data_IF_908143483318
#
_entry.id   IF_908143483318
#
_cell.length_a   1.000
_cell.length_b   1.000
_cell.length_c   1.000
_cell.angle_alpha   90.00
_cell.angle_beta   90.00
_cell.angle_gamma   90.00
#
_symmetry.space_group_name_H-M   'P 1'
#
loop_
_entity.id
_entity.type
_entity.pdbx_description
1 polymer ?
#
# COMPACT_ATOMS: atom_id res chain seq x y z
N UNK A 1 5.80 13.13 -19.52
CA UNK A 1 5.66 12.27 -18.24
C UNK A 1 5.95 12.59 -16.96
N UNK A 2 5.05 12.45 -16.10
CA UNK A 2 4.90 12.80 -14.44
C UNK A 2 6.03 12.11 -13.55
N UNK A 3 6.77 12.59 -13.03
CA UNK A 3 7.57 12.07 -11.18
C UNK A 3 7.06 12.72 -10.32
N UNK A 4 6.72 11.85 -9.19
CA UNK A 4 6.48 12.29 -7.56
C UNK A 4 7.26 11.94 -6.81
N UNK A 5 7.22 12.72 -5.38
CA UNK A 5 8.90 11.86 -4.65
C UNK A 5 8.24 10.65 -3.87
N UNK A 6 6.94 10.34 -4.12
CA UNK A 6 6.96 8.57 -3.97
C UNK A 6 5.68 8.05 -4.39
N UNK A 7 4.91 7.38 -4.04
CA UNK A 7 3.94 7.04 -3.93
C UNK A 7 2.98 6.51 -3.06
N UNK A 8 2.03 7.09 -2.59
CA UNK A 8 1.34 7.01 -1.24
C UNK A 8 -0.14 6.88 -1.64
N UNK A 9 -0.67 5.57 -1.51
CA UNK A 9 -2.41 5.39 -1.93
C UNK A 9 -2.92 5.95 -1.43
N UNK A 10 -2.87 7.13 -0.09
CA UNK A 10 -3.63 7.65 0.27
C UNK A 10 -3.53 9.11 0.49
N UNK A 11 -2.26 9.45 0.03
CA UNK A 11 -2.07 11.32 -0.04
C UNK A 11 -2.11 11.30 -1.80
N UNK A 12 -2.14 13.23 -1.51
CA UNK A 12 -2.34 14.29 -2.52
C UNK A 12 -0.09 13.31 -3.07
N UNK A 13 -0.30 13.14 -4.55
CA UNK A 13 1.15 13.02 -4.89
C UNK A 13 1.37 14.39 -5.35
N UNK A 14 3.12 14.97 -4.83
CA UNK A 14 3.25 15.74 -4.89
C UNK A 14 4.13 15.86 -6.36
N UNK A 15 4.05 16.73 -7.49
CA UNK A 15 4.59 16.41 -8.61
C UNK A 15 6.15 17.13 -9.01
N UNK A 16 7.28 16.67 -9.19
CA UNK A 16 7.92 17.17 -9.42
C UNK A 16 8.90 17.24 -10.58
N UNK A 17 9.87 18.07 -10.93
CA UNK A 17 10.64 17.73 -11.94
C UNK A 17 11.53 16.61 -12.41
N UNK A 18 11.80 16.25 -13.27
CA UNK A 18 12.97 14.67 -13.86
C UNK A 18 14.44 14.86 -12.67
N UNK A 19 14.83 15.79 -13.08
CA UNK A 19 16.48 15.97 -11.94
C UNK A 19 16.21 16.23 -10.71
N UNK A 20 15.08 16.84 -10.30
CA UNK A 20 14.46 16.76 -8.25
C UNK A 20 14.21 14.98 -8.40
N UNK A 21 13.41 14.63 -9.24
CA UNK A 21 13.45 12.78 -8.72
C UNK A 21 14.42 12.00 -8.84
N UNK A 22 15.52 12.20 -9.71
CA UNK A 22 16.75 11.77 -9.51
C UNK A 22 17.51 11.79 -8.60
N UNK A 23 17.66 13.46 -7.98
CA UNK A 23 18.30 13.48 -6.99
C UNK A 23 18.14 13.12 -5.41
N UNK A 24 16.51 13.08 -5.30
CA UNK A 24 16.14 12.83 -4.12
C UNK A 24 16.11 11.23 -3.96
N UNK A 25 16.52 10.10 -5.31
CA UNK A 25 16.75 8.62 -4.82
C UNK A 25 16.16 8.01 -4.61
N UNK A 26 14.82 8.53 -4.31
CA UNK A 26 13.36 7.63 -4.18
C UNK A 26 12.08 8.84 -4.93
N UNK A 27 11.63 8.15 -5.63
CA UNK A 27 10.93 8.47 -6.51
C UNK A 27 9.53 7.42 -7.25
N UNK A 28 8.58 8.00 -7.81
CA UNK A 28 7.95 7.59 -8.84
C UNK A 28 7.36 7.67 -9.94
N UNK A 29 7.31 6.91 -11.54
CA UNK A 29 6.97 7.52 -12.27
C UNK A 29 5.36 7.11 -12.77
N UNK A 30 4.76 8.50 -13.74
CA UNK A 30 3.16 7.60 -13.86
C UNK A 30 3.54 7.23 -15.44
N UNK A 31 3.02 6.23 -15.57
CA UNK A 31 3.54 5.58 -16.85
C UNK A 31 2.75 5.39 -17.94
N UNK A 32 1.22 5.41 -17.19
CA UNK A 32 -0.01 5.36 -18.11
C UNK A 32 -1.52 5.83 -17.07
N UNK A 33 -1.70 6.88 -17.53
CA UNK A 33 -3.04 7.71 -16.69
C UNK A 33 -4.30 6.88 -16.94
N UNK A 34 -4.49 6.39 -18.70
CA UNK A 34 -5.69 5.71 -18.51
C UNK A 34 -5.90 4.36 -17.85
N UNK A 35 -4.42 3.95 -17.73
CA UNK A 35 -4.52 2.68 -16.21
C UNK A 35 -3.44 3.09 -15.67
N UNK A 36 -3.48 3.51 -14.42
CA UNK A 36 -3.04 4.64 -13.44
C UNK A 36 -2.20 3.58 -12.60
N UNK A 37 -0.49 3.52 -13.27
CA UNK A 37 0.29 2.54 -13.59
C UNK A 37 1.62 3.51 -12.80
N UNK A 38 2.07 3.25 -11.92
CA UNK A 38 3.42 4.27 -11.27
C UNK A 38 4.48 3.28 -11.50
N UNK A 39 5.73 3.48 -11.75
CA UNK A 39 7.09 2.67 -11.58
C UNK A 39 7.84 3.29 -10.53
N UNK A 40 7.90 2.68 -9.30
CA UNK A 40 8.75 3.49 -8.07
C UNK A 40 9.90 3.02 -8.39
N UNK A 41 11.17 3.79 -7.82
CA UNK A 41 12.32 3.57 -8.18
C UNK A 41 13.32 4.12 -6.79
N UNK A 42 14.28 3.34 -6.53
CA UNK A 42 15.18 3.32 -5.41
C UNK A 42 16.44 3.78 -5.77
N UNK A 43 17.09 4.67 -5.54
CA UNK A 43 18.63 4.49 -5.98
C UNK A 43 18.72 4.56 -7.88
N UNK A 44 17.72 4.97 -7.97
CA UNK A 44 17.74 4.58 -9.79
C UNK A 44 17.12 3.46 -9.87
N UNK A 45 17.36 2.46 -9.36
CA UNK A 45 17.14 1.01 -9.55
C UNK A 45 15.35 0.58 -9.49
N UNK A 46 14.47 0.34 -10.69
CA UNK A 46 13.13 -0.02 -10.38
C UNK A 46 12.65 -1.00 -9.46
N UNK A 47 12.10 -0.72 -8.40
CA UNK A 47 11.78 -1.26 -7.25
C UNK A 47 10.73 -1.87 -7.18
N UNK A 48 9.27 -1.03 -7.69
CA UNK A 48 8.27 -1.74 -7.81
C UNK A 48 7.85 -1.51 -8.80
N UNK A 49 6.54 -1.84 -9.31
CA UNK A 49 5.53 -1.76 -9.78
C UNK A 49 4.25 -1.18 -9.24
N UNK A 50 2.79 -0.28 -9.55
CA UNK A 50 2.20 0.13 -8.78
C UNK A 50 1.00 0.79 -9.42
N UNK A 51 -0.15 -0.18 -9.57
CA UNK A 51 -1.60 -0.20 -9.90
C UNK A 51 -2.31 0.63 -9.02
N UNK A 52 -2.31 2.20 -9.07
CA UNK A 52 -3.60 2.57 -8.32
C UNK A 52 -3.96 3.77 -8.89
N UNK A 53 -5.02 4.11 -8.14
CA UNK A 53 -6.48 3.69 -7.60
C UNK A 53 -6.85 2.85 -8.20
N UNK A 54 -7.06 1.71 -7.81
CA UNK A 54 -8.26 0.85 -8.54
C UNK A 54 -9.43 -0.16 -7.98
N UNK A 55 -10.63 0.40 -8.90
CA UNK A 55 -11.65 -0.44 -7.89
C UNK A 55 -11.46 -2.21 -7.99
N UNK A 56 -11.50 -2.82 -8.64
CA UNK A 56 -11.21 -4.33 -8.99
C UNK A 56 -9.48 -4.21 -8.72
N UNK A 57 -9.01 -5.45 -8.16
CA UNK A 57 -7.46 -5.88 -8.40
C UNK A 57 -7.61 -6.55 -9.65
N UNK A 58 -8.45 -7.47 -9.84
CA UNK A 58 -8.18 -8.56 -11.39
C UNK A 58 -7.66 -8.29 -12.11
N UNK A 59 -8.30 -6.64 -12.86
CA UNK A 59 -8.14 -5.93 -14.17
C UNK A 59 -6.19 -6.36 -14.05
N UNK A 60 -5.70 -5.22 -13.15
CA UNK A 60 -4.55 -4.91 -12.78
C UNK A 60 -3.63 -6.25 -12.57
N UNK A 61 -4.04 -7.03 -11.97
CA UNK A 61 -3.31 -7.98 -11.84
C UNK A 61 -2.91 -9.19 -13.15
N UNK A 62 -3.97 -9.29 -13.40
CA UNK A 62 -3.92 -10.02 -15.18
C UNK A 62 -3.41 -9.32 -15.55
N UNK A 63 -3.33 -7.92 -15.88
CA UNK A 63 -1.80 -7.31 -16.78
C UNK A 63 -0.97 -7.54 -16.60
N UNK A 64 -0.37 -7.72 -15.26
CA UNK A 64 1.05 -7.31 -14.36
C UNK A 64 1.09 -8.55 -15.05
N UNK A 65 0.93 -9.94 -14.63
CA UNK A 65 1.04 -11.41 -15.11
C UNK A 65 1.50 -11.70 -16.67
N UNK A 66 1.15 -10.75 -17.14
CA UNK A 66 0.68 -10.61 -18.78
C UNK A 66 2.52 -9.90 -19.46
N UNK A 67 2.59 -8.82 -18.81
CA UNK A 67 3.20 -7.83 -19.14
C UNK A 67 4.66 -7.45 -18.97
N UNK A 68 4.73 -8.02 -16.90
CA UNK A 68 5.39 -6.69 -16.22
C UNK A 68 6.48 -8.05 -15.26
N UNK A 69 6.93 -9.10 -15.79
CA UNK A 69 7.40 -10.32 -14.94
C UNK A 69 8.85 -9.55 -14.65
N UNK A 70 9.09 -10.31 -13.67
CA UNK A 70 10.62 -9.57 -12.93
C UNK A 70 10.84 -8.36 -11.84
N UNK A 71 10.07 -7.90 -11.70
CA UNK A 71 9.66 -7.12 -10.79
C UNK A 71 8.62 -7.25 -9.81
N UNK A 72 8.62 -7.01 -8.83
CA UNK A 72 7.26 -7.13 -7.43
C UNK A 72 6.71 -5.94 -8.15
N UNK A 73 5.17 -6.49 -7.98
CA UNK A 73 3.88 -5.68 -8.37
C UNK A 73 2.98 -5.39 -6.59
N UNK A 74 2.53 -4.18 -6.97
CA UNK A 74 1.51 -3.57 -6.20
C UNK A 74 0.16 -3.49 -6.73
N UNK A 75 -0.15 -3.74 -5.95
CA UNK A 75 -2.42 -3.32 -7.00
C UNK A 75 -3.11 -2.93 -5.32
N UNK A 76 -3.43 -1.39 -5.84
CA UNK A 76 -4.25 -0.87 -4.83
C UNK A 76 -5.68 -0.42 -4.96
N UNK A 77 -6.11 -0.59 -3.66
CA UNK A 77 -7.83 -0.13 -3.99
C UNK A 77 -7.79 1.41 -4.08
N UNK A 78 -8.99 1.95 -4.72
CA UNK A 78 -9.39 3.38 -4.20
C UNK A 78 -9.53 2.71 -2.76
N UNK A 79 -9.56 4.51 -1.85
CA UNK A 79 -9.49 4.88 -0.37
C UNK A 79 -11.72 4.91 -0.31
N UNK A 80 -11.95 3.98 0.53
CA UNK A 80 -13.38 3.99 0.56
C UNK A 80 -13.12 5.05 2.51
N UNK A 81 -14.47 5.83 2.43
CA UNK A 81 -14.12 6.60 3.29
C UNK A 81 -15.60 6.04 3.99
N UNK A 82 -15.73 6.06 5.29
CA UNK A 82 -16.90 5.53 6.08
C UNK A 82 -17.87 6.78 6.48
N UNK A 83 -18.90 7.03 7.05
CA UNK A 83 -19.57 8.06 7.81
C UNK A 83 -19.27 8.36 8.74
N UNK A 84 -18.55 7.75 9.77
CA UNK A 84 -17.21 8.00 10.43
C UNK A 84 -16.04 9.12 10.27
N UNK A 85 -15.90 9.03 9.15
CA UNK A 85 -14.79 9.53 8.40
C UNK A 85 -13.79 8.93 8.05
N UNK A 86 -13.67 7.23 8.83
CA UNK A 86 -12.51 6.43 8.94
C UNK A 86 -12.03 5.78 7.03
N UNK A 87 -10.86 5.71 6.93
CA UNK A 87 -10.53 5.38 5.92
C UNK A 87 -9.88 3.93 5.33
N UNK A 88 -10.26 3.50 4.49
CA UNK A 88 -9.85 1.92 4.39
C UNK A 88 -9.56 1.84 2.78
N UNK A 89 -8.43 1.03 2.60
CA UNK A 89 -8.13 0.66 1.65
C UNK A 89 -7.36 -0.58 1.74
N UNK A 90 -7.17 -1.30 0.55
CA UNK A 90 -6.53 -2.66 0.40
C UNK A 90 -5.43 -2.73 -0.68
N UNK A 91 -4.04 -2.96 0.19
CA UNK A 91 -2.53 -3.54 -1.29
C UNK A 91 -2.45 -4.55 -1.29
N UNK A 92 -2.31 -5.44 -2.86
CA UNK A 92 -2.29 -6.59 -2.63
C UNK A 92 -0.60 -6.92 -2.82
N UNK A 93 0.48 -7.89 -2.80
CA UNK A 93 1.85 -7.89 -2.72
C UNK A 93 1.93 -8.92 -4.46
N UNK A 94 2.70 -8.69 -4.92
CA UNK A 94 2.51 -9.48 -6.07
C UNK A 94 3.95 -10.09 -6.55
N UNK A 95 4.08 -11.35 -6.80
CA UNK A 95 5.48 -11.84 -6.92
C UNK A 95 6.22 -11.55 -7.97
N UNK A 96 7.50 -11.44 -8.46
CA UNK A 96 7.64 -11.12 -9.70
C UNK A 96 7.08 -12.15 -10.72
N UNK A 97 6.56 -13.01 -10.70
CA UNK A 97 6.10 -14.35 -11.58
C UNK A 97 4.30 -13.38 -11.51
N UNK A 98 3.90 -12.77 -10.81
CA UNK A 98 2.33 -12.01 -11.07
C UNK A 98 1.69 -13.68 -9.90
N UNK A 99 2.36 -13.56 -8.92
CA UNK A 99 1.33 -14.55 -7.70
C UNK A 99 1.21 -13.40 -7.01
N UNK A 100 -0.03 -13.65 -6.18
CA UNK A 100 -0.70 -13.10 -4.58
C UNK A 100 0.62 -13.47 -3.81
N UNK A 101 1.35 -13.36 -2.91
CA UNK A 101 2.12 -13.10 -1.76
C UNK A 101 1.19 -12.91 -0.72
N UNK A 102 0.74 -11.81 -0.59
CA UNK A 102 -0.50 -11.85 0.41
C UNK A 102 -0.85 -10.19 0.17
N UNK A 103 -1.80 -10.21 1.01
CA UNK A 103 -2.95 -8.49 0.69
C UNK A 103 -2.93 -8.05 2.26
N UNK A 104 -3.15 -6.63 2.09
CA UNK A 104 -2.86 -5.71 3.54
C UNK A 104 -4.22 -5.21 3.46
N UNK A 105 -5.11 -5.10 3.94
CA UNK A 105 -6.06 -4.30 4.31
C UNK A 105 -6.04 -2.84 5.39
N UNK A 106 -5.86 -2.04 5.44
CA UNK A 106 -5.76 -1.16 6.18
C UNK A 106 -6.75 -0.55 6.47
N UNK A 107 -7.00 -0.23 7.64
CA UNK A 107 -8.24 1.27 8.23
C UNK A 107 -7.44 1.85 8.92
N UNK A 108 -7.73 3.32 8.80
CA UNK A 108 -7.40 4.26 9.45
C UNK A 108 -8.59 5.45 10.11
N UNK A 109 -8.73 6.15 11.17
CA UNK A 109 -9.31 6.99 11.67
C UNK A 109 -9.33 8.39 10.51
N UNK A 110 -9.90 9.31 10.84
CA UNK A 110 -10.35 10.25 10.21
C UNK A 110 -9.11 11.65 10.26
N UNK A 111 -8.69 11.53 11.45
CA UNK A 111 -7.23 11.98 11.37
C UNK A 111 -5.69 11.62 10.58
N UNK A 112 -6.33 10.39 9.68
CA UNK A 112 -5.34 9.62 9.25
C UNK A 112 -3.95 8.46 10.09
N UNK A 113 -5.21 8.27 11.01
CA UNK A 113 -4.03 7.33 12.32
C UNK A 113 -4.21 5.80 12.08
N UNK A 114 -3.35 5.04 11.71
CA UNK A 114 -3.75 3.68 11.83
C UNK A 114 -4.65 3.23 13.16
N UNK A 115 -5.70 2.63 12.67
CA UNK A 115 -6.05 1.60 13.21
C UNK A 115 -5.96 0.61 13.63
N UNK A 116 -6.31 -0.53 11.94
CA UNK A 116 -6.00 -1.94 12.18
C UNK A 116 -5.06 -1.95 10.63
N UNK A 117 -4.70 -2.86 10.98
CA UNK A 117 -3.65 -3.80 9.55
C UNK A 117 -4.25 -5.05 9.21
N UNK A 118 -5.05 -5.73 8.51
CA UNK A 118 -5.01 -6.96 8.34
C UNK A 118 -4.42 -7.44 7.39
N UNK A 119 -3.82 -8.64 7.79
CA UNK A 119 -2.36 -9.39 6.73
C UNK A 119 -3.06 -10.91 6.59
N UNK A 120 -3.26 -11.17 5.31
CA UNK A 120 -4.08 -11.75 4.53
C UNK A 120 -3.09 -12.64 3.70
N UNK A 121 -3.04 -14.20 3.62
CA UNK A 121 -2.09 -15.33 2.41
C UNK A 121 -3.36 -15.05 1.75
N UNK A 122 -2.43 -15.57 0.53
CA UNK A 122 -2.65 -15.58 -1.05
C UNK A 122 -4.09 -15.76 -1.40
N UNK A 123 -4.46 -16.75 -0.61
CA UNK A 123 -6.17 -17.50 -0.66
C UNK A 123 -6.81 -16.71 -0.21
N UNK A 124 -6.46 -15.34 0.96
CA UNK A 124 -7.67 -14.50 1.35
C UNK A 124 -7.66 -14.45 2.76
N UNK A 125 -7.04 -16.15 3.68
CA UNK A 125 -7.53 -16.34 4.96
C UNK A 125 -6.65 -14.91 5.94
N UNK A 126 -7.45 -14.77 6.58
CA UNK A 126 -6.49 -14.05 7.87
C UNK A 126 -5.83 -14.75 8.12
N UNK A 127 -4.03 -14.30 7.90
CA UNK A 127 -2.91 -14.54 8.71
C UNK A 127 -2.69 -13.89 10.02
N UNK A 128 -2.68 -12.78 10.29
CA UNK A 128 -2.87 -11.85 11.63
C UNK A 128 -3.21 -10.72 11.11
N UNK A 129 -4.11 -9.79 12.00
CA UNK A 129 -4.38 -8.52 12.20
C UNK A 129 -3.35 -7.58 13.04
N UNK A 130 -3.13 -6.45 12.92
CA UNK A 130 -2.62 -5.52 14.18
C UNK A 130 -3.82 -4.42 14.97
N UNK A 131 -3.57 -4.03 16.14
CA UNK A 131 -4.26 -3.07 16.44
C UNK A 131 -3.56 -1.67 17.13
N UNK A 132 -3.46 -0.78 16.56
CA UNK A 132 -2.90 0.48 16.96
C UNK A 132 -3.71 0.88 18.23
N UNK A 133 -2.87 1.77 18.74
CA UNK A 133 -3.65 2.66 19.96
C UNK A 133 -2.68 4.33 20.46
N UNK A 134 -3.42 4.66 20.71
CA UNK A 134 -2.98 6.44 20.71
C UNK A 134 -3.34 6.50 22.12
N UNK A 135 -3.06 7.88 22.81
CA UNK A 135 -3.00 8.80 23.89
C UNK A 135 -4.16 9.66 23.04
N UNK A 136 -4.09 10.49 24.14
CA UNK A 136 -5.14 11.23 23.58
C UNK A 136 -4.33 12.70 22.88
N UNK A 137 -3.51 12.80 22.90
CA UNK A 137 -2.64 14.05 22.02
C UNK A 137 -1.99 13.07 20.58
N UNK A 138 -2.30 11.74 20.53
CA UNK A 138 -2.47 11.13 19.23
C UNK A 138 -1.05 10.46 18.95
N UNK A 139 -0.54 10.73 20.07
CA UNK A 139 1.12 9.85 20.06
C UNK A 139 0.91 8.62 20.25
N UNK A 140 1.36 7.64 19.45
CA UNK A 140 1.05 5.62 19.34
C UNK A 140 1.52 5.34 20.94
N UNK A 141 0.96 4.92 21.46
CA UNK A 141 1.25 3.69 22.91
C UNK A 141 1.28 2.73 22.57
N UNK A 142 0.75 1.74 21.65
CA UNK A 142 1.33 0.68 21.59
C UNK A 142 0.99 0.37 20.11
N UNK A 143 1.19 -0.78 19.43
CA UNK A 143 0.80 -2.02 18.72
C UNK A 143 0.64 -3.27 19.24
N UNK A 144 -0.78 -3.63 18.92
CA UNK A 144 -0.75 -5.30 19.02
C UNK A 144 -1.20 -6.32 18.05
N UNK A 145 0.11 -7.25 17.85
CA UNK A 145 -0.42 -8.13 16.87
C UNK A 145 -0.92 -9.65 17.30
N UNK A 146 -2.26 -9.61 16.78
CA UNK A 146 -3.37 -10.75 16.89
C UNK A 146 -3.17 -11.77 15.84
N UNK A 147 -3.37 -13.29 16.46
CA UNK A 147 -3.84 -14.49 15.57
C UNK A 147 -5.28 -13.92 15.07
N UNK A 148 -5.23 -14.99 13.83
CA UNK A 148 -6.84 -14.50 13.92
C UNK A 148 -7.70 -15.28 14.71
N UNK A 149 -7.57 -15.91 15.66
CA UNK A 149 -8.44 -16.75 16.77
C UNK A 149 -8.66 -15.28 17.81
N UNK A 150 -7.81 -13.88 17.80
CA UNK A 150 -7.67 -13.18 18.58
C UNK A 150 -6.60 -12.99 19.49
N UNK A 151 -6.03 -14.37 19.44
CA UNK A 151 -5.02 -14.42 20.72
C UNK A 151 -3.53 -13.45 20.59
N UNK A 152 -3.13 -12.76 21.03
CA UNK A 152 -1.90 -12.13 21.70
C UNK A 152 -0.76 -12.83 20.75
N UNK A 153 0.03 -12.32 20.00
CA UNK A 153 1.45 -12.87 19.20
C UNK A 153 2.12 -11.79 19.65
N UNK A 154 2.29 -10.92 19.60
CA UNK A 154 3.22 -9.67 19.95
C UNK A 154 2.60 -8.54 20.30
N UNK A 155 3.23 -7.32 21.57
CA UNK A 155 3.16 -5.84 21.68
C UNK A 155 3.81 -5.50 21.73
N UNK A 156 4.30 -4.07 21.19
CA UNK A 156 5.52 -3.65 20.94
C UNK A 156 5.09 -1.86 21.47
N UNK A 157 5.91 -1.26 22.03
CA UNK A 157 5.71 -0.25 22.80
C UNK A 157 6.44 0.46 21.91
N UNK A 158 6.10 1.83 22.04
CA UNK A 158 6.43 3.10 20.97
C UNK A 158 7.53 3.74 22.39
#
# INVERSE_FOLDING_TARGET
MKYFEGFVPNAPLVEIDAAAARSSGTYAELVDEDVPRYRSFVGGTLHKIVYAPWDNPEVPLADFRKRNEGVRGEVVTKANVDADGRVSWRTWYVTPAGEVERSIEYLLDGEGRFLREDVREPDGQLSRYRVYKYDKYGELLEVVTHAPDGKVLNREHA
#
